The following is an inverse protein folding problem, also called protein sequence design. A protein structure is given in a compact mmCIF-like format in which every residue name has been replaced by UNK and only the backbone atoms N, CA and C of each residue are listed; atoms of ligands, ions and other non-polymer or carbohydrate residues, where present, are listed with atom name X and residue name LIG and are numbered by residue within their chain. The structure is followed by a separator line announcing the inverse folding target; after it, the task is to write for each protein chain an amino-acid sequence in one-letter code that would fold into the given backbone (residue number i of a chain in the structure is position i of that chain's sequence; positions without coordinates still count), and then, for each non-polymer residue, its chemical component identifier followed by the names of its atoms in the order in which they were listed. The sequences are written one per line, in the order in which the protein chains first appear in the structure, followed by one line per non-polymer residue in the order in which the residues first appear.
data_IF_887078561938
#
_entry.id   IF_887078561938
#
_cell.length_a   1.000
_cell.length_b   1.000
_cell.length_c   1.000
_cell.angle_alpha   90.00
_cell.angle_beta   90.00
_cell.angle_gamma   90.00
#
_symmetry.space_group_name_H-M   'P 1'
#
loop_
_entity.id
_entity.type
_entity.pdbx_description
1 polymer ?
#
# COMPACT_ATOMS: atom_id res chain seq x y z
N UNK A 1 -32.08 -20.82 0.14
CA UNK A 1 -31.89 -19.41 0.65
C UNK A 1 -32.12 -18.43 1.62
N UNK A 2 -31.95 -17.73 2.07
CA UNK A 2 -30.43 -16.85 1.92
C UNK A 2 -29.52 -16.84 3.16
N UNK A 3 -28.27 -17.34 3.35
CA UNK A 3 -27.39 -17.03 4.39
C UNK A 3 -26.41 -16.58 4.25
N UNK A 4 -25.89 -16.84 2.14
CA UNK A 4 -24.17 -16.88 2.49
C UNK A 4 -23.81 -15.15 1.24
N UNK A 5 -25.17 -14.60 1.59
CA UNK A 5 -24.28 -13.13 1.33
C UNK A 5 -23.74 -12.44 1.83
N UNK A 6 -23.92 -12.41 3.70
CA UNK A 6 -23.07 -12.00 4.89
C UNK A 6 -21.78 -11.84 4.17
N UNK A 7 -21.26 -13.15 4.36
CA UNK A 7 -19.73 -14.04 4.25
C UNK A 7 -19.20 -13.46 3.24
N UNK A 8 -19.80 -13.32 1.74
CA UNK A 8 -18.91 -12.73 0.98
C UNK A 8 -18.64 -11.32 1.15
N UNK A 9 -20.07 -10.61 1.41
CA UNK A 9 -19.72 -9.05 1.75
C UNK A 9 -18.39 -8.91 2.57
N UNK A 10 -18.53 -9.55 3.67
CA UNK A 10 -17.65 -9.30 4.83
C UNK A 10 -16.11 -9.53 4.20
N UNK A 11 -15.86 -10.67 3.75
CA UNK A 11 -14.70 -11.42 2.91
C UNK A 11 -14.23 -9.80 1.97
N UNK A 12 -15.43 -9.22 1.11
CA UNK A 12 -15.28 -8.19 0.33
C UNK A 12 -14.60 -7.31 0.86
N UNK A 13 -15.15 -6.58 1.87
CA UNK A 13 -14.79 -5.75 2.96
C UNK A 13 -13.63 -5.68 3.62
N UNK A 14 -13.08 -7.19 4.25
CA UNK A 14 -11.76 -7.42 4.73
C UNK A 14 -10.32 -7.30 3.68
N UNK A 15 -11.24 -7.85 2.37
CA UNK A 15 -10.02 -7.71 1.07
C UNK A 15 -9.47 -6.53 1.13
N UNK A 16 -10.81 -5.01 0.74
CA UNK A 16 -10.28 -3.84 0.54
C UNK A 16 -9.92 -3.43 1.69
N UNK A 17 -10.25 -3.50 2.91
CA UNK A 17 -9.62 -2.85 4.47
C UNK A 17 -7.91 -3.61 4.47
N UNK A 18 -7.61 -4.67 3.66
CA UNK A 18 -6.10 -5.58 3.65
C UNK A 18 -5.15 -4.53 2.94
N UNK A 19 -6.24 -4.25 1.42
CA UNK A 19 -4.98 -3.70 0.17
C UNK A 19 -4.84 -1.97 0.63
N UNK A 20 -6.15 -1.23 1.23
CA UNK A 20 -5.88 -0.21 1.99
C UNK A 20 -4.33 0.04 2.93
N UNK A 21 -4.76 -0.92 3.86
CA UNK A 21 -3.46 -0.94 5.01
C UNK A 21 -2.08 -1.31 4.29
N UNK A 22 -2.26 -2.41 3.64
CA UNK A 22 -0.67 -2.92 2.64
C UNK A 22 -0.69 -1.65 2.11
N UNK A 23 -1.26 -0.83 1.58
CA UNK A 23 -0.54 0.45 0.78
C UNK A 23 -0.22 1.74 1.70
N UNK A 24 -0.69 1.53 2.90
CA UNK A 24 -0.25 2.73 3.88
C UNK A 24 0.65 2.36 4.36
N UNK A 25 1.30 0.96 4.87
CA UNK A 25 2.05 -0.25 5.41
C UNK A 25 3.36 0.26 4.47
N UNK A 26 3.27 0.53 3.45
CA UNK A 26 4.37 0.57 2.26
C UNK A 26 4.81 2.26 2.39
N UNK A 27 4.07 2.58 1.91
CA UNK A 27 4.05 3.88 2.06
C UNK A 27 5.12 4.82 3.07
N UNK A 28 4.60 4.58 4.51
CA UNK A 28 4.82 4.85 5.61
C UNK A 28 6.35 4.14 5.81
N UNK A 29 6.87 2.85 5.49
CA UNK A 29 8.29 2.26 5.45
C UNK A 29 9.20 3.22 4.09
N UNK A 30 8.32 3.64 3.18
CA UNK A 30 9.21 3.93 2.20
C UNK A 30 9.49 6.00 2.61
N UNK A 31 8.21 6.39 3.46
CA UNK A 31 8.75 7.51 4.10
C UNK A 31 9.73 7.30 5.41
N UNK A 32 10.06 6.63 5.96
CA UNK A 32 10.77 6.70 6.95
C UNK A 32 12.06 5.88 6.55
N UNK A 33 12.01 5.28 6.21
CA UNK A 33 13.38 5.52 4.95
C UNK A 33 13.77 6.29 4.25
N UNK A 34 13.27 7.44 3.73
CA UNK A 34 13.11 8.62 3.08
C UNK A 34 13.99 9.18 3.85
N UNK A 35 13.07 9.60 5.25
CA UNK A 35 14.04 10.80 6.08
C UNK A 35 14.76 10.09 6.52
N UNK A 36 15.20 8.87 6.77
CA UNK A 36 16.45 8.30 7.50
C UNK A 36 17.80 8.25 6.27
N UNK A 37 17.35 8.55 5.33
CA UNK A 37 18.69 8.32 4.30
C UNK A 37 18.41 9.81 3.68
N UNK A 38 17.98 10.69 4.16
CA UNK A 38 18.03 12.42 3.66
C UNK A 38 18.95 12.55 4.74
N UNK A 39 18.56 12.39 6.35
CA UNK A 39 19.01 12.71 7.04
C UNK A 39 20.82 12.16 6.94
N UNK A 40 21.42 11.25 6.61
CA UNK A 40 22.21 10.30 6.25
C UNK A 40 23.29 11.25 5.15
N UNK A 41 22.25 11.39 3.94
CA UNK A 41 23.01 12.23 3.20
C UNK A 41 22.92 13.92 3.11
N UNK A 42 22.01 14.33 3.94
CA UNK A 42 22.16 15.92 4.18
C UNK A 42 21.48 16.67 3.48
N UNK A 43 21.07 15.68 2.04
CA UNK A 43 20.16 16.03 0.84
C UNK A 43 18.84 16.36 0.71
N UNK A 44 18.09 17.36 1.83
CA UNK A 44 16.86 16.93 2.26
C UNK A 44 16.34 18.32 1.24
N UNK A 45 14.95 18.24 0.94
CA UNK A 45 13.59 17.00 0.87
C UNK A 45 13.98 15.74 -0.42
N UNK A 46 15.32 15.76 -0.87
CA UNK A 46 15.31 15.16 -2.61
C UNK A 46 15.17 13.86 -2.12
N UNK A 47 16.09 12.87 -1.42
CA UNK A 47 15.64 11.11 -1.04
C UNK A 47 14.05 11.50 -0.59
N UNK A 48 13.66 12.00 0.08
CA UNK A 48 12.46 11.60 0.98
C UNK A 48 11.24 11.48 0.10
N UNK A 49 11.36 12.81 -1.36
CA UNK A 49 10.28 12.58 -2.46
C UNK A 49 10.65 11.56 -3.21
N UNK A 50 11.90 10.82 -3.39
CA UNK A 50 12.08 9.98 -4.49
C UNK A 50 10.97 8.48 -3.61
N UNK A 51 12.01 8.50 -2.38
CA UNK A 51 11.43 6.93 -1.80
C UNK A 51 10.11 7.12 -1.62
N UNK A 52 9.67 8.27 -1.50
CA UNK A 52 8.11 8.38 -1.19
C UNK A 52 6.78 7.82 -2.47
N UNK A 53 8.13 8.56 -3.40
CA UNK A 53 6.89 7.73 -4.88
C UNK A 53 7.40 6.71 -5.04
N UNK A 54 8.19 5.68 -4.87
CA UNK A 54 8.50 4.96 -4.75
C UNK A 54 7.67 3.94 -3.69
N UNK A 55 7.31 4.29 -2.61
CA UNK A 55 6.51 3.66 -1.59
C UNK A 55 5.02 4.09 -1.98
N UNK A 56 4.98 5.07 -2.46
CA UNK A 56 3.56 5.09 -3.25
C UNK A 56 3.22 4.10 -4.49
N UNK A 57 4.29 4.05 -5.49
CA UNK A 57 4.47 2.77 -6.07
C UNK A 57 4.28 1.36 -6.07
N UNK A 58 5.41 1.02 -5.03
CA UNK A 58 4.66 -0.13 -4.27
C UNK A 58 3.80 -0.22 -3.66
N UNK A 59 2.59 0.45 -3.36
CA UNK A 59 1.32 0.18 -2.53
C UNK A 59 0.36 -0.26 -3.55
N UNK A 60 0.66 0.96 -4.96
CA UNK A 60 0.15 0.83 -5.80
C UNK A 60 0.26 -0.54 -6.41
N UNK A 61 1.57 -1.29 -7.13
CA UNK A 61 1.61 -2.59 -7.52
C UNK A 61 1.58 -3.46 -6.83
N UNK A 62 0.99 -3.35 -5.52
CA UNK A 62 0.16 -4.77 -4.38
C UNK A 62 -0.89 -4.36 -4.69
N UNK A 63 -1.61 -3.45 -5.35
CA UNK A 63 -2.96 -3.30 -5.28
C UNK A 63 -3.21 -3.84 -6.93
N UNK A 64 -2.67 -3.72 -7.69
CA UNK A 64 -2.75 -3.79 -9.22
C UNK A 64 -2.80 -5.26 -9.40
N UNK A 65 -1.66 -6.09 -8.22
CA UNK A 65 -1.31 -7.51 -8.21
C UNK A 65 -2.47 -8.14 -7.81
N UNK A 66 -2.85 -7.58 -6.82
CA UNK A 66 -4.32 -8.26 -6.14
C UNK A 66 -5.25 -7.96 -6.84
N UNK A 67 -5.98 -7.09 -7.76
CA UNK A 67 -6.45 -6.86 -8.85
C UNK A 67 -7.35 -7.73 -9.88
N UNK A 68 -5.47 -7.98 -10.38
CA UNK A 68 -5.48 -9.26 -11.69
C UNK A 68 -5.57 -10.35 -10.75
N UNK A 69 -4.94 -10.48 -10.12
CA UNK A 69 -4.95 -11.86 -9.31
C UNK A 69 -6.23 -12.51 -9.22
N UNK A 70 -6.96 -11.18 -8.38
CA UNK A 70 -8.68 -11.93 -8.60
C UNK A 70 -9.54 -11.84 -10.00
N UNK A 71 -8.98 -11.06 -10.70
CA UNK A 71 -9.37 -11.34 -12.33
C UNK A 71 -10.75 -10.26 -12.14
N UNK A 72 -10.91 -8.94 -11.88
CA UNK A 72 -12.02 -8.36 -12.48
C UNK A 72 -11.67 -8.21 -13.75
#
# INVERSE_FOLDING_TARGET
MPEENGRGFYKGLAMLASMGIAMVVSTVIGLVIGIYLDKFFGTKPWLTIIFLLFGIAAGFKNMYETARKYGL
#
